data_IF_877558535339
#
_entry.id   IF_877558535339
#
_cell.length_a   1.000
_cell.length_b   1.000
_cell.length_c   1.000
_cell.angle_alpha   90.00
_cell.angle_beta   90.00
_cell.angle_gamma   90.00
#
_symmetry.space_group_name_H-M   'P 1'
#
loop_
_entity.id
_entity.type
_entity.pdbx_description
1 polymer ?
#
# COMPACT_ATOMS: atom_id res chain seq x y z
N UNK A 1 -46.81 42.49 24.32
CA UNK A 1 -47.13 43.94 23.32
C UNK A 1 -46.14 43.45 21.87
N UNK A 2 -47.34 42.89 20.90
CA UNK A 2 -47.21 43.35 19.40
C UNK A 2 -46.66 42.16 19.30
N UNK A 3 -47.31 41.03 18.24
CA UNK A 3 -48.40 40.83 17.35
C UNK A 3 -47.30 40.98 16.10
N UNK A 4 -47.69 39.97 15.27
CA UNK A 4 -48.30 39.76 14.24
C UNK A 4 -47.33 40.21 12.37
N UNK A 5 -46.86 39.69 11.83
CA UNK A 5 -47.55 39.23 10.94
C UNK A 5 -46.69 38.17 9.63
N UNK A 6 -47.17 36.83 9.78
CA UNK A 6 -47.71 35.89 8.62
C UNK A 6 -47.21 35.92 7.23
N UNK A 7 -47.22 34.81 6.80
CA UNK A 7 -47.53 33.77 5.68
C UNK A 7 -48.59 34.72 4.33
N UNK A 8 -48.41 33.92 3.50
CA UNK A 8 -48.02 32.63 2.68
C UNK A 8 -48.17 33.22 1.05
N UNK A 9 -47.83 31.91 0.44
CA UNK A 9 -48.46 31.40 -0.94
C UNK A 9 -47.62 30.79 -1.80
N UNK A 10 -48.48 28.90 -2.24
CA UNK A 10 -47.95 28.14 -2.86
C UNK A 10 -48.22 28.50 -4.06
N UNK A 11 -48.12 27.37 -4.81
CA UNK A 11 -48.38 26.98 -6.43
C UNK A 11 -47.56 26.26 -7.47
N UNK A 12 -47.08 25.40 -7.79
CA UNK A 12 -48.53 23.93 -8.35
C UNK A 12 -47.57 22.75 -8.77
N UNK A 13 -48.59 21.77 -8.79
CA UNK A 13 -48.65 20.27 -9.38
C UNK A 13 -48.30 20.67 -10.92
N UNK A 14 -47.60 19.29 -11.75
CA UNK A 14 -48.64 18.60 -11.95
C UNK A 14 -47.41 17.20 -12.26
N UNK A 15 -47.92 15.95 -12.00
CA UNK A 15 -48.08 14.87 -12.50
C UNK A 15 -48.49 14.85 -14.00
N UNK A 16 -48.10 13.97 -14.67
CA UNK A 16 -48.70 13.16 -16.03
C UNK A 16 -47.47 12.28 -16.72
N UNK A 17 -48.13 10.88 -16.65
CA UNK A 17 -47.91 9.71 -17.62
C UNK A 17 -47.45 10.18 -18.89
N UNK A 18 -46.68 9.28 -19.34
CA UNK A 18 -46.70 8.51 -21.12
C UNK A 18 -46.04 6.67 -21.44
N UNK A 19 -46.84 6.15 -21.29
CA UNK A 19 -46.77 4.45 -21.97
C UNK A 19 -46.74 5.10 -23.52
N UNK A 20 -45.72 4.34 -24.18
CA UNK A 20 -46.07 3.34 -25.39
C UNK A 20 -44.68 3.18 -26.15
N UNK A 21 -44.57 1.68 -26.24
CA UNK A 21 -43.78 0.53 -27.14
C UNK A 21 -44.25 0.93 -28.62
N UNK A 22 -43.14 1.16 -29.44
CA UNK A 22 -43.16 0.13 -30.36
C UNK A 22 -42.16 -0.39 -31.22
N UNK A 23 -42.05 -1.51 -31.76
CA UNK A 23 -41.00 -2.65 -32.07
C UNK A 23 -40.40 -1.97 -33.48
N UNK A 24 -39.43 -2.56 -33.81
CA UNK A 24 -39.36 -2.86 -35.19
C UNK A 24 -37.96 -3.71 -35.42
N UNK A 25 -38.20 -5.37 -36.18
CA UNK A 25 -37.49 -6.01 -36.94
C UNK A 25 -36.94 -5.74 -38.02
N UNK A 26 -35.85 -6.49 -38.06
CA UNK A 26 -34.77 -7.06 -39.50
C UNK A 26 -33.96 -7.73 -39.35
N UNK A 27 -33.99 -9.03 -39.33
CA UNK A 27 -34.03 -10.17 -40.65
C UNK A 27 -32.95 -10.38 -41.25
N UNK A 28 -31.89 -11.72 -41.64
CA UNK A 28 -31.41 -11.99 -42.42
C UNK A 28 -29.77 -12.54 -42.05
N UNK A 29 -29.58 -13.70 -42.24
CA UNK A 29 -29.67 -14.34 -43.22
C UNK A 29 -28.75 -15.78 -42.50
N UNK A 30 -29.26 -16.73 -42.87
CA UNK A 30 -28.80 -18.38 -42.54
C UNK A 30 -27.33 -18.39 -43.76
N UNK A 31 -26.29 -18.80 -43.48
CA UNK A 31 -26.25 -19.87 -44.80
C UNK A 31 -25.28 -21.22 -43.42
N UNK A 32 -25.58 -22.72 -42.99
CA UNK A 32 -24.79 -23.89 -42.66
C UNK A 32 -24.32 -24.25 -43.91
N UNK A 33 -23.25 -24.81 -44.21
CA UNK A 33 -22.83 -26.66 -44.46
C UNK A 33 -22.46 -27.27 -43.80
N UNK A 34 -22.54 -28.35 -43.37
CA UNK A 34 -21.68 -29.81 -42.87
C UNK A 34 -21.96 -30.26 -44.36
N UNK A 35 -20.57 -31.40 -43.91
CA UNK A 35 -20.30 -32.31 -44.88
C UNK A 35 -19.91 -33.00 -43.96
N UNK A 36 -20.13 -34.21 -43.76
CA UNK A 36 -20.46 -35.79 -43.06
C UNK A 36 -18.85 -36.51 -43.50
N UNK A 37 -18.55 -36.81 -41.52
CA UNK A 37 -17.68 -37.90 -41.46
C UNK A 37 -17.84 -39.06 -42.67
N UNK A 38 -16.72 -39.77 -42.48
CA UNK A 38 -16.55 -41.30 -41.82
C UNK A 38 -15.28 -42.14 -41.61
N UNK A 39 -15.42 -42.65 -40.42
CA UNK A 39 -14.68 -44.20 -40.04
C UNK A 39 -12.98 -43.78 -39.71
N UNK A 40 -13.09 -44.54 -38.55
CA UNK A 40 -11.74 -44.91 -37.57
C UNK A 40 -10.36 -45.61 -38.48
N UNK A 41 -9.61 -45.77 -38.19
CA UNK A 41 -8.65 -46.27 -37.62
C UNK A 41 -7.77 -46.15 -36.05
N UNK A 42 -7.67 -47.34 -35.19
CA UNK A 42 -7.06 -47.16 -33.98
C UNK A 42 -5.53 -47.13 -34.47
N UNK A 43 -4.64 -46.48 -33.18
CA UNK A 43 -3.63 -46.98 -33.04
C UNK A 43 -2.32 -45.55 -34.06
N UNK A 44 -2.03 -44.94 -33.41
CA UNK A 44 -0.53 -44.58 -33.37
C UNK A 44 -0.28 -44.16 -32.03
N UNK A 45 0.70 -44.50 -31.15
CA UNK A 45 1.25 -43.40 -30.39
C UNK A 45 1.68 -42.12 -30.35
N UNK A 46 1.82 -41.22 -30.00
CA UNK A 46 2.37 -39.46 -30.22
C UNK A 46 2.22 -39.43 -28.62
N UNK A 47 2.45 -40.40 -27.43
CA UNK A 47 2.28 -39.52 -26.02
C UNK A 47 4.00 -38.06 -26.58
N UNK A 48 2.95 -36.62 -26.44
CA UNK A 48 3.47 -35.46 -26.37
C UNK A 48 3.56 -35.73 -24.44
N UNK A 49 4.14 -36.25 -24.31
CA UNK A 49 4.68 -36.57 -22.78
C UNK A 49 5.88 -36.12 -22.52
N UNK A 50 6.59 -34.75 -22.87
CA UNK A 50 8.39 -34.35 -22.24
C UNK A 50 7.89 -33.38 -22.79
N UNK A 51 7.78 -32.79 -22.21
CA UNK A 51 8.74 -31.46 -21.43
C UNK A 51 7.81 -30.26 -20.57
N UNK A 52 8.34 -30.40 -19.72
CA UNK A 52 8.22 -29.52 -18.40
C UNK A 52 9.26 -30.79 -17.03
N UNK A 53 10.36 -30.32 -17.45
CA UNK A 53 10.98 -30.11 -16.56
C UNK A 53 10.66 -29.58 -15.08
N UNK A 54 10.36 -29.81 -14.21
CA UNK A 54 9.97 -29.26 -13.35
C UNK A 54 10.95 -27.98 -12.40
N UNK A 55 11.33 -26.74 -13.30
CA UNK A 55 11.85 -26.02 -12.78
C UNK A 55 11.48 -25.81 -11.13
N UNK A 56 12.58 -26.64 -10.21
CA UNK A 56 11.80 -25.94 -8.68
C UNK A 56 11.28 -24.56 -8.92
N UNK A 57 10.49 -24.23 -8.92
CA UNK A 57 9.35 -23.50 -8.41
C UNK A 57 9.83 -22.48 -7.29
N UNK A 58 10.93 -21.77 -7.21
CA UNK A 58 12.05 -20.80 -6.17
C UNK A 58 10.57 -20.15 -5.49
N UNK A 59 11.10 -20.40 -3.84
CA UNK A 59 10.05 -19.95 -3.13
C UNK A 59 9.71 -18.49 -2.84
N UNK A 60 8.29 -18.58 -2.41
CA UNK A 60 8.30 -16.74 -2.02
C UNK A 60 9.35 -16.30 -0.99
N UNK A 61 9.08 -14.82 -0.97
CA UNK A 61 9.30 -14.14 -0.12
C UNK A 61 9.05 -14.54 1.19
N UNK A 62 7.47 -14.61 1.45
CA UNK A 62 6.58 -15.81 2.41
C UNK A 62 7.23 -16.28 2.98
N UNK A 63 7.83 -17.70 1.84
CA UNK A 63 8.12 -19.01 2.15
C UNK A 63 9.61 -19.08 2.76
N UNK A 64 10.44 -18.31 2.63
CA UNK A 64 11.46 -17.75 3.01
C UNK A 64 11.79 -17.38 4.28
N UNK A 65 10.69 -16.03 4.52
CA UNK A 65 11.07 -15.38 5.90
C UNK A 65 9.73 -16.71 7.00
N UNK A 66 9.01 -17.69 6.31
CA UNK A 66 8.74 -18.16 7.58
C UNK A 66 9.80 -19.56 7.69
N UNK A 67 10.54 -19.65 6.70
CA UNK A 67 11.75 -20.91 7.25
C UNK A 67 12.80 -20.13 7.67
N UNK A 68 13.08 -18.85 7.75
CA UNK A 68 14.21 -17.85 8.50
C UNK A 68 13.43 -17.93 9.91
N UNK A 69 12.09 -17.86 10.70
CA UNK A 69 11.43 -17.92 11.69
C UNK A 69 11.70 -19.49 12.02
N UNK A 70 11.53 -20.39 11.40
CA UNK A 70 11.55 -22.03 11.82
C UNK A 70 13.19 -22.07 12.36
N UNK A 71 13.96 -21.25 12.23
CA UNK A 71 15.53 -21.64 12.18
C UNK A 71 16.13 -20.95 13.18
N UNK A 72 14.89 -20.05 14.01
CA UNK A 72 14.80 -19.26 14.99
C UNK A 72 15.61 -17.62 15.08
N UNK A 73 15.26 -16.95 13.66
CA UNK A 73 15.97 -15.63 13.26
C UNK A 73 14.35 -14.83 13.87
N UNK A 74 14.67 -14.06 14.27
CA UNK A 74 14.14 -12.84 14.58
C UNK A 74 13.43 -12.39 13.41
N UNK A 75 11.98 -12.47 12.65
CA UNK A 75 11.79 -11.71 11.45
C UNK A 75 10.07 -11.68 12.01
N UNK A 76 10.18 -10.95 13.28
CA UNK A 76 8.67 -10.72 13.44
C UNK A 76 8.25 -9.28 12.63
N UNK A 77 6.87 -9.74 12.53
CA UNK A 77 5.60 -8.74 12.35
C UNK A 77 5.59 -8.69 10.24
N UNK A 78 6.04 -10.19 10.23
CA UNK A 78 6.02 -10.19 8.58
C UNK A 78 4.40 -9.82 8.20
N UNK A 79 5.04 -8.79 6.94
CA UNK A 79 4.04 -8.24 6.22
C UNK A 79 4.60 -8.04 4.60
N UNK A 80 3.39 -9.34 3.90
CA UNK A 80 3.68 -8.98 2.49
C UNK A 80 3.42 -7.89 1.61
N UNK A 81 4.07 -7.72 0.92
CA UNK A 81 4.48 -6.37 0.19
C UNK A 81 4.90 -6.45 -1.49
N UNK A 82 4.17 -7.70 -1.62
CA UNK A 82 4.38 -8.22 -2.87
C UNK A 82 3.90 -6.90 -4.10
N UNK A 83 4.32 -7.70 -5.40
CA UNK A 83 3.57 -6.24 -6.48
C UNK A 83 2.18 -6.11 -6.50
N UNK A 84 1.75 -6.56 -6.10
CA UNK A 84 0.03 -6.58 -5.67
C UNK A 84 -0.78 -6.55 -4.55
N UNK A 85 0.02 -6.26 -3.28
CA UNK A 85 -0.70 -6.58 -2.15
C UNK A 85 -1.34 -5.53 -1.75
N UNK A 86 -2.52 -5.71 -1.93
CA UNK A 86 -3.96 -4.70 -1.83
C UNK A 86 -3.69 -4.75 -0.19
N UNK A 87 -3.09 -3.91 0.23
CA UNK A 87 -3.87 -3.64 2.13
C UNK A 87 -4.65 -2.85 2.31
N UNK A 88 -5.70 -3.63 2.29
CA UNK A 88 -6.75 -3.08 2.84
C UNK A 88 -6.64 -2.91 4.61
N UNK A 89 -6.14 -1.31 5.39
CA UNK A 89 -5.89 -1.40 6.39
C UNK A 89 -4.55 -1.06 6.81
N UNK A 90 -4.37 0.29 6.18
CA UNK A 90 -3.36 1.36 6.70
C UNK A 90 -3.74 1.56 7.96
N UNK A 91 -2.19 2.40 8.55
CA UNK A 91 -1.91 3.09 10.07
C UNK A 91 -3.58 3.67 10.36
N UNK A 92 -4.36 4.26 9.57
CA UNK A 92 -5.62 5.01 9.51
C UNK A 92 -6.69 4.31 10.06
N UNK A 93 -6.72 2.73 9.60
CA UNK A 93 -7.86 1.87 9.91
C UNK A 93 -7.46 0.82 11.21
N UNK A 94 -6.02 1.08 11.77
CA UNK A 94 -5.51 0.88 13.43
C UNK A 94 -6.27 1.82 13.89
N UNK A 95 -5.88 3.01 13.99
CA UNK A 95 -6.60 4.34 14.59
C UNK A 95 -7.87 4.53 13.66
N UNK A 96 -9.12 3.42 13.57
CA UNK A 96 -10.27 3.91 13.00
C UNK A 96 -11.04 4.14 14.31
N UNK A 97 -10.77 3.67 15.71
CA UNK A 97 -11.46 4.02 16.96
C UNK A 97 -10.95 4.77 17.53
N UNK A 98 -10.12 5.73 17.27
CA UNK A 98 -9.43 6.65 17.54
C UNK A 98 -10.35 8.21 16.66
N UNK A 99 -11.31 7.59 15.56
CA UNK A 99 -11.54 8.55 14.63
C UNK A 99 -10.55 8.44 13.32
N UNK A 100 -9.33 8.18 12.84
CA UNK A 100 -8.58 8.72 12.09
C UNK A 100 -9.49 8.31 10.77
N UNK A 101 -9.55 9.42 9.85
CA UNK A 101 -10.47 9.34 8.62
C UNK A 101 -9.37 9.15 7.57
N UNK A 102 -8.21 9.91 7.55
CA UNK A 102 -7.66 9.58 6.13
C UNK A 102 -6.27 10.29 7.34
N UNK A 103 -4.63 9.13 6.52
CA UNK A 103 -3.79 9.49 6.88
C UNK A 103 -2.56 9.40 5.42
N UNK A 104 -2.03 10.41 5.63
CA UNK A 104 -0.60 10.57 4.49
C UNK A 104 0.61 10.15 5.02
N UNK A 105 1.34 9.09 4.64
CA UNK A 105 2.51 8.60 5.43
C UNK A 105 3.84 9.36 4.52
N UNK A 106 4.90 9.79 4.84
CA UNK A 106 5.91 10.14 4.42
C UNK A 106 7.16 9.74 4.80
N UNK A 107 8.58 9.53 4.64
CA UNK A 107 9.61 9.46 5.06
C UNK A 107 9.86 9.89 6.92
N UNK A 108 9.31 11.57 6.44
CA UNK A 108 9.65 12.49 7.42
C UNK A 108 8.50 12.89 8.23
N UNK A 109 7.20 12.72 7.88
CA UNK A 109 6.07 13.14 8.74
C UNK A 109 4.86 12.33 8.18
N UNK A 110 4.37 11.98 8.91
CA UNK A 110 2.70 11.89 8.44
C UNK A 110 1.84 12.66 9.00
N UNK A 111 0.97 12.84 7.80
CA UNK A 111 -0.14 14.14 8.06
C UNK A 111 -1.82 12.80 7.97
N UNK A 112 -2.02 13.13 9.68
CA UNK A 112 -3.33 12.24 9.63
C UNK A 112 -4.72 13.50 10.15
N UNK A 113 -5.75 13.06 9.36
CA UNK A 113 -7.13 13.65 9.57
C UNK A 113 -8.38 13.14 10.66
N UNK A 114 -8.71 13.60 11.41
CA UNK A 114 -9.94 12.98 12.44
C UNK A 114 -11.11 13.37 12.31
N UNK A 115 -11.83 12.47 12.90
CA UNK A 115 -13.37 13.11 12.59
C UNK A 115 -14.05 14.01 13.66
N UNK A 116 -13.07 14.44 14.43
CA UNK A 116 -13.17 15.32 15.44
C UNK A 116 -11.72 16.34 16.02
N UNK A 117 -12.15 17.39 16.65
CA UNK A 117 -10.78 17.81 17.36
C UNK A 117 -10.18 16.85 18.52
N UNK A 118 -11.33 16.60 19.16
CA UNK A 118 -10.88 15.76 20.25
C UNK A 118 -10.56 14.25 19.94
N UNK A 119 -10.88 13.82 18.85
CA UNK A 119 -10.42 12.72 18.38
C UNK A 119 -8.65 12.94 18.27
N UNK A 120 -8.46 13.88 17.44
CA UNK A 120 -6.83 14.37 16.84
C UNK A 120 -6.42 14.78 18.73
N UNK A 121 -6.56 15.28 19.46
CA UNK A 121 -5.74 15.64 20.85
C UNK A 121 -5.58 14.23 21.65
N UNK A 122 -6.64 13.24 21.48
CA UNK A 122 -6.33 12.06 21.88
C UNK A 122 -5.00 11.33 21.65
N UNK A 123 -4.88 11.23 20.02
CA UNK A 123 -3.89 10.82 19.37
C UNK A 123 -2.45 11.50 20.48
N UNK A 124 -2.27 12.73 20.49
CA UNK A 124 -1.35 13.31 20.38
C UNK A 124 -1.35 12.98 22.09
N UNK A 125 -1.92 13.07 22.79
CA UNK A 125 -1.43 13.24 24.18
C UNK A 125 -1.59 11.39 24.74
N UNK A 126 -2.01 10.67 23.93
CA UNK A 126 -1.64 9.16 24.50
C UNK A 126 -0.92 8.19 23.50
N UNK A 127 0.52 8.74 22.69
CA UNK A 127 1.49 8.05 21.71
C UNK A 127 3.20 8.70 22.34
N UNK A 128 3.57 7.56 22.25
CA UNK A 128 5.25 8.04 22.47
C UNK A 128 5.64 8.78 21.09
N UNK A 129 5.00 9.39 20.06
CA UNK A 129 5.18 10.11 19.17
C UNK A 129 5.11 11.73 19.18
N UNK A 130 6.20 12.23 18.74
CA UNK A 130 5.83 13.85 18.49
C UNK A 130 5.28 14.32 17.45
N UNK A 131 4.32 14.78 17.73
CA UNK A 131 3.37 15.13 16.93
C UNK A 131 2.54 16.77 16.99
N UNK A 132 2.58 17.79 16.11
CA UNK A 132 2.00 18.59 16.67
C UNK A 132 0.41 18.74 16.09
N UNK A 133 -0.73 19.02 16.53
CA UNK A 133 -2.19 19.49 15.65
C UNK A 133 -2.12 20.80 15.80
N UNK A 134 -3.28 20.97 14.48
CA UNK A 134 -4.50 21.81 14.34
C UNK A 134 -5.37 21.61 14.33
N UNK A 135 -6.22 22.09 14.96
CA UNK A 135 -7.84 21.28 14.85
C UNK A 135 -7.96 19.91 15.19
N UNK A 136 -8.31 19.46 13.76
CA UNK A 136 -8.49 18.34 13.12
C UNK A 136 -7.22 17.18 13.23
N UNK A 137 -6.69 18.11 12.42
CA UNK A 137 -4.84 17.75 11.57
C UNK A 137 -3.99 17.48 12.44
N UNK A 138 -3.58 16.43 12.35
CA UNK A 138 -2.27 15.83 13.43
C UNK A 138 -1.29 15.80 12.55
N UNK A 139 -0.07 16.29 12.57
CA UNK A 139 1.21 15.92 11.62
C UNK A 139 1.95 15.34 12.56
N UNK A 140 2.38 14.20 12.24
CA UNK A 140 3.05 13.39 12.95
C UNK A 140 4.70 13.06 12.79
N UNK A 141 5.73 13.28 13.73
CA UNK A 141 7.08 12.75 13.17
C UNK A 141 7.46 10.99 13.31
N UNK A 142 6.33 10.94 14.15
CA UNK A 142 6.90 9.15 14.47
C UNK A 142 7.59 9.37 15.38
N UNK A 143 7.72 7.74 16.11
CA UNK A 143 8.26 7.38 17.04
C UNK A 143 9.04 5.97 16.71
N UNK A 144 10.61 6.67 16.39
CA UNK A 144 11.02 7.74 16.87
C UNK A 144 10.86 8.39 16.31
N UNK A 145 11.23 9.53 16.82
CA UNK A 145 11.00 10.58 15.66
C UNK A 145 11.93 10.80 14.32
N UNK A 146 11.43 11.08 13.14
CA UNK A 146 11.85 10.99 12.02
C UNK A 146 12.48 12.44 11.71
N UNK A 147 11.91 13.33 12.72
CA UNK A 147 12.11 14.91 11.95
C UNK A 147 13.23 15.18 13.21
N UNK A 148 13.94 16.14 13.17
CA UNK A 148 15.35 16.72 14.13
C UNK A 148 14.26 18.04 14.54
N UNK A 149 14.39 18.23 15.85
CA UNK A 149 13.50 19.19 16.20
C UNK A 149 13.83 20.64 15.75
N UNK A 150 14.92 21.15 15.06
CA UNK A 150 15.14 22.27 14.81
C UNK A 150 14.32 22.68 13.31
N UNK A 151 13.61 21.73 12.59
CA UNK A 151 13.19 21.79 11.66
C UNK A 151 11.43 21.76 12.15
N UNK A 152 11.09 21.23 13.02
CA UNK A 152 9.75 21.01 13.09
C UNK A 152 8.99 22.41 13.22
N UNK A 153 9.11 23.35 13.82
CA UNK A 153 8.27 24.21 13.55
C UNK A 153 8.36 25.01 12.51
N UNK A 154 9.20 24.72 11.37
CA UNK A 154 8.67 25.24 10.45
C UNK A 154 7.61 24.38 9.42
N UNK A 155 7.41 23.19 9.79
CA UNK A 155 5.96 22.39 9.30
C UNK A 155 5.18 22.61 10.19
N UNK A 156 5.09 22.86 11.71
CA UNK A 156 3.94 23.12 12.23
C UNK A 156 3.50 24.76 11.62
N UNK A 157 4.56 25.67 11.60
CA UNK A 157 4.22 26.77 10.89
C UNK A 157 3.24 26.81 9.83
N UNK A 158 3.80 26.35 8.79
CA UNK A 158 3.10 26.03 7.47
C UNK A 158 1.53 25.69 7.62
N UNK A 159 2.05 24.42 8.55
CA UNK A 159 0.45 23.57 8.74
C UNK A 159 -0.61 24.63 9.04
N UNK A 160 0.13 25.66 9.98
CA UNK A 160 -1.08 26.72 10.71
C UNK A 160 -1.46 27.71 9.70
N UNK A 161 -0.86 27.74 8.57
CA UNK A 161 -1.07 28.89 7.19
C UNK A 161 -1.65 28.39 6.80
N UNK A 162 -1.79 26.78 6.43
CA UNK A 162 -2.33 26.50 5.68
C UNK A 162 -4.10 25.52 5.84
N UNK A 163 -4.11 25.75 7.22
CA UNK A 163 -5.53 24.98 7.40
C UNK A 163 -6.40 25.94 7.63
N UNK A 164 -7.74 25.82 6.91
CA UNK A 164 -9.18 26.14 7.42
C UNK A 164 -9.55 26.35 8.35
N UNK A 165 -10.40 26.46 8.88
CA UNK A 165 -11.10 26.41 9.95
C UNK A 165 -12.43 24.40 10.50
N UNK A 166 -12.34 24.14 9.00
CA UNK A 166 -12.55 22.61 9.01
C UNK A 166 -12.29 21.89 7.89
N UNK A 167 -10.72 21.44 7.92
CA UNK A 167 -10.07 20.18 6.69
C UNK A 167 -11.17 19.18 7.17
N UNK A 168 -11.17 19.15 6.14
CA UNK A 168 -11.84 17.08 5.83
C UNK A 168 -11.03 15.97 5.43
N UNK A 169 -11.81 14.59 5.65
CA UNK A 169 -10.65 13.32 5.37
C UNK A 169 -9.84 13.63 4.10
N UNK A 170 -10.29 14.30 2.50
CA UNK A 170 -9.59 13.93 1.47
C UNK A 170 -7.81 15.21 1.60
N UNK A 171 -8.58 15.64 2.29
CA UNK A 171 -7.31 17.23 2.47
C UNK A 171 -6.25 17.14 2.96
N UNK A 172 -5.74 15.73 3.92
CA UNK A 172 -4.45 15.10 4.09
C UNK A 172 -3.50 14.73 2.97
N UNK A 173 -4.11 14.40 1.92
CA UNK A 173 -3.35 14.36 0.42
C UNK A 173 -2.71 16.04 -0.12
N UNK A 174 -3.65 16.76 -0.11
CA UNK A 174 -3.75 18.27 -0.43
C UNK A 174 -2.74 18.94 0.61
N UNK A 175 -2.96 18.62 2.05
CA UNK A 175 -1.72 19.28 3.20
C UNK A 175 -0.19 18.88 2.51
N UNK A 176 -0.17 17.74 2.17
CA UNK A 176 1.03 16.54 1.57
C UNK A 176 1.90 17.48 1.00
N UNK A 177 1.13 17.60 -0.16
CA UNK A 177 1.49 17.99 -1.42
C UNK A 177 1.83 19.91 -1.27
N UNK A 178 0.88 20.42 -0.39
CA UNK A 178 1.42 22.00 0.14
C UNK A 178 2.83 22.05 0.68
N UNK A 179 3.07 21.13 2.16
CA UNK A 179 4.05 20.89 2.71
C UNK A 179 5.59 20.82 1.93
N UNK A 180 5.28 20.13 0.66
CA UNK A 180 6.38 19.67 -0.15
C UNK A 180 6.75 21.17 -1.27
N UNK A 181 5.60 21.79 -1.12
CA UNK A 181 5.64 22.99 -2.20
C UNK A 181 6.16 24.45 -1.40
N UNK A 182 6.14 24.09 -0.43
CA UNK A 182 7.17 24.98 0.86
C UNK A 182 8.34 24.41 0.83
N UNK A 183 9.06 23.61 0.51
CA UNK A 183 10.17 22.79 0.48
C UNK A 183 10.69 22.33 1.59
N UNK A 184 9.22 21.54 2.35
CA UNK A 184 9.53 20.74 3.31
C UNK A 184 9.34 19.31 2.98
N UNK A 185 10.24 18.57 3.29
CA UNK A 185 10.46 17.24 2.85
C UNK A 185 9.49 16.41 3.24
N UNK A 186 8.71 15.81 2.55
CA UNK A 186 7.56 14.54 2.30
C UNK A 186 7.81 13.23 1.49
N UNK A 187 8.68 12.99 1.62
CA UNK A 187 9.14 11.95 0.52
C UNK A 187 8.41 10.41 0.88
N UNK A 188 8.48 9.72 -0.64
CA UNK A 188 7.33 8.35 -0.44
C UNK A 188 6.23 8.82 0.48
N UNK A 189 5.52 9.84 -0.18
CA UNK A 189 4.27 9.68 0.49
C UNK A 189 3.29 9.21 -0.27
N UNK A 190 2.52 8.24 0.93
CA UNK A 190 1.51 7.49 0.37
C UNK A 190 0.39 7.25 1.15
N UNK A 191 -1.16 7.40 0.69
CA UNK A 191 -2.48 7.04 1.39
C UNK A 191 -2.61 5.80 2.01
N UNK A 192 -2.85 6.41 3.06
CA UNK A 192 -3.21 4.66 3.89
C UNK A 192 -4.51 5.27 4.70
N UNK A 193 -5.34 6.03 3.76
CA UNK A 193 -6.93 6.51 4.33
C UNK A 193 -7.54 4.97 4.18
N UNK A 194 -9.13 4.98 4.68
CA UNK A 194 -10.19 3.45 4.84
C UNK A 194 -10.37 2.84 3.20
N UNK A 195 -9.86 3.69 2.14
CA UNK A 195 -10.12 3.28 0.91
C UNK A 195 -8.68 3.39 0.01
N UNK A 196 -7.92 3.58 0.82
CA UNK A 196 -6.41 3.79 0.34
C UNK A 196 -5.92 2.58 -0.24
N UNK A 197 -5.95 2.00 -1.89
CA UNK A 197 -4.79 0.71 -2.09
C UNK A 197 -3.66 1.69 -2.20
N UNK A 198 -2.55 1.27 -1.13
CA UNK A 198 -1.47 1.00 -1.29
C UNK A 198 -1.04 -0.61 -2.09
N UNK A 199 -0.04 0.63 -3.18
CA UNK A 199 0.60 -0.81 -4.18
C UNK A 199 1.66 -1.08 -3.25
N UNK A 200 2.37 -2.75 -2.90
CA UNK A 200 3.12 -3.26 -1.75
C UNK A 200 4.30 -2.60 -2.52
N UNK A 201 5.23 -2.61 -1.41
CA UNK A 201 7.00 -2.14 -1.90
C UNK A 201 7.65 -2.48 -3.02
N UNK A 202 7.53 -3.93 -3.63
CA UNK A 202 8.08 -4.70 -4.43
C UNK A 202 7.81 -3.86 -5.55
N UNK A 203 6.20 -3.03 -5.70
CA UNK A 203 5.80 -2.67 -6.89
C UNK A 203 6.73 -1.35 -7.62
N UNK A 204 7.48 -0.85 -6.36
CA UNK A 204 8.13 0.11 -6.62
C UNK A 204 9.80 0.25 -6.67
N UNK A 205 9.86 -0.77 -6.22
CA UNK A 205 11.75 -1.49 -7.04
C UNK A 205 12.18 -2.14 -8.11
N UNK A 206 12.68 -1.67 -8.80
CA UNK A 206 12.36 -1.57 -10.18
C UNK A 206 13.26 -3.45 -10.47
N UNK A 207 12.74 -4.20 -11.01
CA UNK A 207 12.96 -5.53 -11.23
C UNK A 207 12.36 -6.48 -10.27
N UNK A 208 11.80 -6.05 -8.68
CA UNK A 208 11.27 -7.02 -7.57
C UNK A 208 9.95 -7.44 -8.22
N UNK A 209 9.66 -8.79 -8.02
CA UNK A 209 8.83 -9.58 -8.23
C UNK A 209 8.17 -10.15 -6.72
N UNK A 210 8.47 -10.03 -5.27
CA UNK A 210 8.22 -10.35 -4.31
C UNK A 210 8.29 -9.78 -3.26
N UNK A 211 8.34 -9.40 -2.50
CA UNK A 211 8.37 -8.63 -1.36
C UNK A 211 8.29 -9.22 0.39
N UNK A 212 8.61 -9.18 1.26
CA UNK A 212 8.38 -9.56 2.78
C UNK A 212 8.91 -8.55 3.96
N UNK A 213 8.50 -7.68 4.38
CA UNK A 213 8.99 -6.67 5.35
C UNK A 213 8.53 -7.16 6.66
N UNK A 214 9.58 -7.43 7.17
CA UNK A 214 9.76 -7.59 8.94
C UNK A 214 10.33 -6.67 9.88
N UNK A 215 10.21 -6.88 11.23
CA UNK A 215 10.87 -5.75 11.99
C UNK A 215 12.65 -6.17 11.62
N UNK A 216 13.18 -7.14 11.29
CA UNK A 216 14.16 -7.72 11.37
C UNK A 216 14.46 -7.32 9.49
N UNK A 217 15.10 -7.98 9.09
CA UNK A 217 15.53 -7.74 7.13
C UNK A 217 14.21 -7.92 6.61
N UNK A 218 13.90 -6.65 5.34
CA UNK A 218 12.94 -7.51 4.45
C UNK A 218 13.65 -8.65 3.66
N UNK A 219 12.83 -9.41 3.43
CA UNK A 219 13.33 -10.38 2.06
C UNK A 219 12.69 -9.68 0.80
N UNK A 220 13.57 -9.96 -0.07
CA UNK A 220 13.34 -9.20 -2.05
C UNK A 220 13.59 -10.15 -2.61
N UNK A 221 12.46 -10.49 -3.40
CA UNK A 221 12.96 -11.41 -4.72
C UNK A 221 12.99 -10.51 -5.78
N UNK A 222 13.96 -10.84 -6.60
CA UNK A 222 14.06 -10.30 -8.05
C UNK A 222 13.61 -11.46 -9.14
N UNK A 223 13.35 -10.59 -10.68
CA UNK A 223 13.43 -11.54 -11.37
C UNK A 223 14.19 -11.76 -12.22
N UNK A 224 15.45 -11.33 -11.77
CA UNK A 224 16.44 -11.54 -12.16
C UNK A 224 18.10 -11.13 -11.28
N UNK A 225 18.92 -12.11 -11.33
CA UNK A 225 20.48 -11.81 -10.55
C UNK A 225 20.50 -10.34 -10.63
N UNK A 226 20.68 -10.06 -12.18
CA UNK A 226 20.76 -8.65 -12.61
C UNK A 226 20.21 -7.52 -11.63
N UNK A 227 18.67 -7.54 -12.00
CA UNK A 227 18.14 -6.70 -10.66
C UNK A 227 18.23 -6.75 -9.59
N UNK A 228 18.83 -7.86 -8.58
CA UNK A 228 19.14 -8.13 -7.55
C UNK A 228 19.64 -7.47 -7.09
N UNK A 229 21.43 -7.39 -8.30
CA UNK A 229 22.47 -7.17 -7.76
C UNK A 229 22.50 -5.24 -8.47
N UNK A 230 22.05 -5.02 -9.55
CA UNK A 230 21.88 -3.17 -9.31
C UNK A 230 20.88 -2.66 -8.05
N UNK A 231 20.14 -3.35 -7.72
CA UNK A 231 19.63 -2.61 -6.36
C UNK A 231 20.68 -2.70 -4.95
N UNK A 232 21.14 -3.78 -5.04
CA UNK A 232 22.47 -3.71 -2.88
C UNK A 232 23.38 -2.56 -3.85
N UNK A 233 23.61 -2.38 -5.08
CA UNK A 233 24.75 -1.63 -5.52
C UNK A 233 24.05 -0.38 -5.82
N UNK A 234 23.11 0.64 -5.61
CA UNK A 234 22.54 1.45 -5.53
C UNK A 234 22.18 2.00 -4.05
N UNK A 235 21.75 0.89 -3.02
CA UNK A 235 21.04 0.66 -2.34
C UNK A 235 21.08 1.65 -1.14
N UNK A 236 21.10 2.32 -0.30
CA UNK A 236 21.38 3.42 1.05
C UNK A 236 21.36 2.94 1.81
N UNK A 237 20.67 1.55 2.09
CA UNK A 237 20.57 0.63 3.35
C UNK A 237 21.72 -0.55 3.24
N UNK A 238 22.28 -1.27 4.32
CA UNK A 238 22.45 -2.14 4.49
C UNK A 238 21.83 -3.59 3.79
N UNK A 239 22.74 -4.21 2.66
CA UNK A 239 21.53 -5.02 1.83
C UNK A 239 22.83 -6.32 1.31
N UNK A 240 22.20 -7.59 1.31
CA UNK A 240 23.26 -8.53 1.00
C UNK A 240 22.27 -9.51 -0.01
N UNK A 241 23.02 -9.82 -0.99
CA UNK A 241 22.20 -10.29 -2.14
C UNK A 241 22.31 -12.22 -2.16
N UNK A 242 21.61 -13.19 -2.21
CA UNK A 242 21.96 -14.43 -2.54
C UNK A 242 21.14 -14.89 -3.58
N UNK A 243 21.42 -14.74 -4.79
CA UNK A 243 21.10 -14.90 -6.44
C UNK A 243 20.39 -14.04 -6.52
N UNK A 244 18.57 -14.02 -7.08
CA UNK A 244 17.69 -13.56 -7.05
C UNK A 244 16.89 -12.64 -5.73
N UNK A 245 17.83 -13.27 -4.93
CA UNK A 245 16.87 -12.95 -3.56
C UNK A 245 17.72 -11.92 -2.68
N UNK A 246 17.20 -10.83 -2.18
CA UNK A 246 18.24 -9.51 -1.89
C UNK A 246 17.49 -9.92 -0.34
N UNK A 247 18.48 -9.73 0.87
CA UNK A 247 17.89 -9.57 2.26
C UNK A 247 18.07 -7.90 2.43
N UNK A 248 17.39 -6.87 2.70
CA UNK A 248 17.31 -5.81 2.70
C UNK A 248 17.45 -5.65 4.47
N UNK A 249 18.31 -4.84 5.29
CA UNK A 249 18.48 -4.81 6.72
C UNK A 249 17.65 -3.37 7.28
N UNK A 250 17.50 -2.30 6.15
CA UNK A 250 17.34 -0.97 6.75
C UNK A 250 18.18 -0.02 6.70
N UNK A 251 17.80 1.13 6.50
CA UNK A 251 18.66 2.43 6.82
C UNK A 251 17.95 3.38 8.00
N UNK A 252 18.55 3.35 9.35
CA UNK A 252 19.54 2.37 9.78
C UNK A 252 18.81 1.35 9.61
N UNK A 253 20.37 0.31 10.14
CA UNK A 253 19.98 -1.23 9.82
C UNK A 253 19.19 -1.64 11.21
N UNK A 254 18.03 -2.77 11.47
CA UNK A 254 17.71 -3.13 12.18
C UNK A 254 17.92 -4.30 12.49
N UNK A 255 18.87 -4.81 11.89
CA UNK A 255 19.41 -5.78 13.04
C UNK A 255 21.37 -5.74 12.50
N UNK A 256 21.57 -6.36 14.18
CA UNK A 256 22.84 -5.94 14.58
C UNK A 256 23.98 -6.38 13.57
N UNK A 257 25.23 -5.68 12.93
CA UNK A 257 25.97 -5.90 12.17
C UNK A 257 26.63 -7.40 11.96
N UNK A 258 26.56 -7.57 13.02
CA UNK A 258 27.31 -9.20 14.42
C UNK A 258 26.20 -10.58 13.69
N UNK A 259 24.75 -10.16 13.65
CA UNK A 259 23.95 -10.95 13.17
C UNK A 259 23.64 -11.53 11.55
N UNK A 260 23.68 -10.17 10.95
CA UNK A 260 23.47 -10.62 9.83
C UNK A 260 23.92 -11.97 8.83
N UNK A 261 25.26 -11.94 9.15
CA UNK A 261 25.80 -13.30 8.53
C UNK A 261 24.94 -14.62 9.08
N UNK A 262 24.35 -14.84 9.95
CA UNK A 262 23.17 -15.28 10.31
C UNK A 262 22.31 -15.67 9.35
N UNK A 263 21.38 -14.25 9.09
CA UNK A 263 21.00 -14.35 8.21
C UNK A 263 21.29 -14.60 6.73
N UNK A 264 22.14 -14.33 5.80
CA UNK A 264 22.90 -14.65 5.23
C UNK A 264 22.95 -16.02 5.18
N UNK A 265 23.35 -16.52 5.78
CA UNK A 265 23.32 -18.62 6.24
C UNK A 265 22.21 -18.91 5.91
N UNK A 266 20.99 -18.60 6.36
CA UNK A 266 20.14 -19.22 6.19
C UNK A 266 19.06 -19.28 5.23
N UNK A 267 19.19 -17.87 4.42
CA UNK A 267 18.85 -17.83 3.55
C UNK A 267 19.29 -18.70 2.16
N UNK A 268 21.08 -19.21 2.30
CA UNK A 268 21.68 -20.01 1.24
C UNK A 268 21.09 -20.92 1.50
N UNK A 269 20.68 -21.67 3.07
CA UNK A 269 20.71 -22.79 3.20
C UNK A 269 18.68 -22.92 2.85
N UNK A 270 18.10 -22.24 2.98
CA UNK A 270 16.61 -22.12 2.38
C UNK A 270 16.45 -22.01 1.06
N UNK A 271 17.34 -21.57 0.58
CA UNK A 271 17.93 -21.65 -1.33
C UNK A 271 18.56 -22.99 -1.51
N UNK A 272 18.69 -23.88 -1.14
CA UNK A 272 19.69 -24.82 -1.17
C UNK A 272 18.31 -26.55 -1.16
N UNK A 273 17.59 -26.37 -0.29
CA UNK A 273 16.44 -26.92 0.06
C UNK A 273 15.66 -27.05 -1.49
#
# INVERSE_FOLDING_TARGET
MNENVQTPSACGAERVTGRRRVLAAALGGLAAVAVAAPLVPAEAATTAAAHSATAQAQPSAKAVVEALAAQGLDVRHARDEGPRTIVRGGACVELKSLGCEQMVSTEDASVMVFTTRAAAAAYVGGADDEAARVGRVVLSYGSPTRVVPSRRPAYEKALVAFLRETPTAEDAVRITVQLASEGLLMRHAHDEGPGGIRRGRASEIPGAVDMVATDGPAVIRFRTTRAAATYVGNADDAATRVGTYVLSFGAPSRVATAQQPAYVSALSTVLAG
#
